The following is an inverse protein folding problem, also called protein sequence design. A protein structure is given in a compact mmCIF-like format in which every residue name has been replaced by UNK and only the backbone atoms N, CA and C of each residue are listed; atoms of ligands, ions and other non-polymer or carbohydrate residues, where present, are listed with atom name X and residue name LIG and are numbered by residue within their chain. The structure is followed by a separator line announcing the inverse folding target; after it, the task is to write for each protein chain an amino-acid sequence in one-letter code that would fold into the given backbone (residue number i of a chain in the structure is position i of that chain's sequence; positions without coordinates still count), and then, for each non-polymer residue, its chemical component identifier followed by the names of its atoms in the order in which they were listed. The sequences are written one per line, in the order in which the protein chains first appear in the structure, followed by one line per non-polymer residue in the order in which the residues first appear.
data_IF_311901304437
#
_entry.id   IF_311901304437
#
_cell.length_a   1.000
_cell.length_b   1.000
_cell.length_c   1.000
_cell.angle_alpha   90.00
_cell.angle_beta   90.00
_cell.angle_gamma   90.00
#
_symmetry.space_group_name_H-M   'P 1'
#
loop_
_entity.id
_entity.type
_entity.pdbx_description
1 polymer ?
#
# COMPACT_ATOMS: atom_id res chain seq x y z
N UNK A 1 -30.17 -4.84 41.90
CA UNK A 1 -30.04 -5.15 40.24
C UNK A 1 -29.29 -4.06 39.51
N UNK A 2 -27.95 -4.24 39.46
CA UNK A 2 -27.18 -3.15 38.78
C UNK A 2 -27.10 -3.20 37.12
N UNK A 3 -27.82 -1.74 37.28
CA UNK A 3 -27.56 -1.64 35.51
C UNK A 3 -26.48 -1.17 35.69
N UNK A 4 -25.63 -1.77 34.16
CA UNK A 4 -24.45 -1.75 33.44
C UNK A 4 -24.77 -1.15 32.10
N UNK A 5 -24.82 0.12 32.52
CA UNK A 5 -24.70 0.89 30.62
C UNK A 5 -23.13 2.07 31.27
N UNK A 6 -22.15 1.46 30.36
CA UNK A 6 -21.01 2.25 29.95
C UNK A 6 -20.70 2.22 28.88
N UNK A 7 -20.96 2.39 27.88
CA UNK A 7 -20.47 2.88 26.93
C UNK A 7 -19.35 3.46 26.92
N UNK A 8 -18.17 3.34 26.28
CA UNK A 8 -17.45 3.97 25.52
C UNK A 8 -16.45 3.02 24.30
N UNK A 9 -17.68 2.61 23.49
CA UNK A 9 -17.04 2.99 22.16
C UNK A 9 -16.51 4.11 21.60
N UNK A 10 -15.35 4.39 22.50
CA UNK A 10 -14.71 6.00 21.72
C UNK A 10 -14.59 6.09 20.51
N UNK A 11 -15.04 7.13 20.28
CA UNK A 11 -14.65 8.30 18.66
C UNK A 11 -13.32 7.20 17.97
N UNK A 12 -14.14 7.14 16.48
CA UNK A 12 -13.46 6.29 15.67
C UNK A 12 -12.06 6.80 15.69
N UNK A 13 -11.16 5.23 16.07
CA UNK A 13 -9.94 4.92 15.42
C UNK A 13 -9.40 5.68 14.41
N UNK A 14 -8.48 6.65 14.28
CA UNK A 14 -7.93 6.81 12.86
C UNK A 14 -7.69 5.99 12.05
N UNK A 15 -8.55 6.16 10.88
CA UNK A 15 -8.88 5.19 9.53
C UNK A 15 -7.19 5.28 9.22
N UNK A 16 -6.61 3.71 9.06
CA UNK A 16 -5.56 3.79 7.83
C UNK A 16 -6.13 4.10 6.47
N UNK A 17 -5.12 5.43 5.75
CA UNK A 17 -5.98 5.28 4.58
C UNK A 17 -3.96 5.23 3.40
N UNK A 18 -4.79 4.82 2.53
CA UNK A 18 -3.17 4.74 1.72
C UNK A 18 -3.80 4.83 0.43
N UNK A 19 -2.94 5.63 -0.40
CA UNK A 19 -3.72 6.31 -1.95
C UNK A 19 -2.86 7.22 -2.72
N UNK A 20 -2.56 6.56 -4.01
CA UNK A 20 -1.73 7.74 -4.98
C UNK A 20 -2.46 8.66 -5.46
N UNK A 21 -1.85 10.12 -5.80
CA UNK A 21 -2.49 11.42 -6.13
C UNK A 21 -1.79 11.72 -7.15
N UNK A 22 -2.24 11.90 -8.38
CA UNK A 22 -1.74 12.12 -9.52
C UNK A 22 -1.79 13.38 -9.15
N UNK A 23 -0.79 14.68 -9.48
CA UNK A 23 -0.59 15.96 -9.51
C UNK A 23 -0.13 16.38 -10.83
N UNK A 24 -0.41 16.19 -12.04
CA UNK A 24 -0.56 16.60 -13.03
C UNK A 24 -0.22 15.20 -14.32
N UNK A 25 -1.41 14.88 -14.31
CA UNK A 25 -2.16 13.74 -15.57
C UNK A 25 -1.89 14.44 -17.16
N UNK A 26 -1.92 15.96 -17.24
CA UNK A 26 -1.99 16.56 -18.36
C UNK A 26 -0.72 16.58 -19.15
N UNK A 27 0.49 16.41 -18.91
CA UNK A 27 1.77 16.63 -19.20
C UNK A 27 2.82 15.01 -19.05
N UNK A 28 1.90 14.11 -19.25
CA UNK A 28 2.95 12.53 -19.16
C UNK A 28 3.23 12.72 -20.03
N UNK A 29 4.90 12.55 -20.28
CA UNK A 29 5.50 12.82 -21.02
C UNK A 29 5.28 11.23 -22.22
N UNK A 30 5.06 11.32 -23.45
CA UNK A 30 4.50 10.18 -24.29
C UNK A 30 5.78 9.30 -24.42
N UNK A 31 6.78 9.77 -24.10
CA UNK A 31 8.20 9.44 -24.41
C UNK A 31 9.37 8.60 -23.34
N UNK A 32 9.36 7.42 -23.20
CA UNK A 32 10.45 6.33 -22.88
C UNK A 32 11.07 6.93 -21.51
N UNK A 33 10.40 7.66 -20.84
CA UNK A 33 10.68 7.54 -19.20
C UNK A 33 11.11 5.88 -19.03
N UNK A 34 12.51 5.30 -18.59
CA UNK A 34 12.88 3.90 -17.91
C UNK A 34 13.37 2.94 -19.14
N UNK A 35 14.50 2.80 -19.31
CA UNK A 35 15.20 1.69 -19.93
C UNK A 35 15.06 0.94 -18.76
N UNK A 36 14.64 -0.57 -19.62
CA UNK A 36 14.44 -1.84 -18.87
C UNK A 36 15.80 -2.00 -17.32
N UNK A 37 16.09 -1.98 -16.71
CA UNK A 37 17.13 -2.52 -16.00
C UNK A 37 17.32 -3.89 -14.95
N UNK A 38 15.71 -4.41 -14.86
CA UNK A 38 16.20 -5.91 -14.82
C UNK A 38 16.37 -6.93 -15.74
N UNK A 39 16.56 -8.18 -15.01
CA UNK A 39 16.85 -9.72 -16.32
C UNK A 39 15.57 -9.95 -15.89
N UNK A 40 15.24 -10.51 -17.14
CA UNK A 40 13.65 -11.71 -16.91
C UNK A 40 14.52 -12.81 -16.58
N UNK A 41 15.46 -12.99 -15.98
CA UNK A 41 15.85 -14.75 -15.97
C UNK A 41 16.30 -14.60 -14.14
N UNK A 42 16.36 -13.74 -14.01
CA UNK A 42 17.08 -13.54 -12.10
C UNK A 42 15.58 -12.39 -11.50
N UNK A 43 14.88 -11.98 -11.94
CA UNK A 43 14.51 -11.02 -11.14
C UNK A 43 12.79 -11.23 -10.92
N UNK A 44 12.27 -10.99 -10.09
CA UNK A 44 10.67 -11.30 -9.82
C UNK A 44 9.98 -10.14 -9.55
N UNK A 45 8.51 -10.35 -9.78
CA UNK A 45 7.62 -8.91 -10.01
C UNK A 45 8.12 -7.53 -9.42
N UNK A 46 8.81 -7.63 -8.44
CA UNK A 46 9.20 -6.57 -7.55
C UNK A 46 10.37 -5.60 -7.84
N UNK A 47 11.13 -6.55 -8.92
CA UNK A 47 12.15 -5.67 -9.95
C UNK A 47 11.97 -4.58 -10.93
N UNK A 48 10.26 -5.44 -11.39
CA UNK A 48 9.29 -4.53 -12.65
C UNK A 48 9.04 -3.38 -11.62
N UNK A 49 8.10 -3.21 -10.53
CA UNK A 49 7.86 -2.31 -9.75
C UNK A 49 8.57 -1.58 -9.53
N UNK A 50 9.43 -1.99 -8.58
CA UNK A 50 10.79 -0.83 -8.87
C UNK A 50 11.15 0.12 -9.84
N UNK A 51 11.10 -0.49 -10.64
CA UNK A 51 11.62 0.13 -12.60
C UNK A 51 10.33 0.94 -12.63
N UNK A 52 8.70 0.73 -12.01
CA UNK A 52 7.98 1.37 -12.20
C UNK A 52 7.95 3.19 -11.21
N UNK A 53 8.44 2.14 -10.41
CA UNK A 53 8.05 3.44 -9.03
C UNK A 53 9.32 4.54 -9.14
N UNK A 54 10.49 4.15 -9.55
CA UNK A 54 11.53 5.21 -10.23
C UNK A 54 10.79 5.84 -11.73
N UNK A 55 10.37 5.19 -12.59
CA UNK A 55 10.05 6.13 -13.21
C UNK A 55 8.61 7.47 -12.41
N UNK A 56 8.02 6.75 -12.12
CA UNK A 56 6.79 7.86 -11.44
C UNK A 56 7.40 8.89 -10.79
N UNK A 57 8.64 8.61 -9.63
CA UNK A 57 9.15 9.57 -8.46
C UNK A 57 9.97 10.39 -9.95
N UNK A 58 10.67 9.98 -10.31
CA UNK A 58 11.71 10.74 -11.66
C UNK A 58 11.06 11.65 -12.36
N UNK A 59 9.66 11.21 -12.66
CA UNK A 59 8.50 12.33 -13.48
C UNK A 59 8.03 13.23 -12.70
N UNK A 60 8.32 13.47 -10.86
CA UNK A 60 7.41 14.01 -9.51
C UNK A 60 5.89 13.70 -10.42
N UNK A 61 5.07 12.95 -10.85
CA UNK A 61 3.93 13.31 -11.22
C UNK A 61 3.01 12.96 -10.01
N UNK A 62 3.44 11.65 -9.40
CA UNK A 62 2.56 11.39 -8.34
C UNK A 62 3.14 11.16 -7.01
N UNK A 63 2.27 11.54 -5.86
CA UNK A 63 2.56 11.48 -4.48
C UNK A 63 1.82 10.01 -3.60
N UNK A 64 2.22 8.85 -3.41
CA UNK A 64 2.28 8.36 -2.49
C UNK A 64 1.99 8.99 -1.07
N UNK A 65 0.63 8.71 -0.72
CA UNK A 65 -0.26 8.89 0.90
C UNK A 65 0.04 8.43 1.76
N UNK A 66 -0.30 8.24 3.21
CA UNK A 66 -0.21 7.52 3.88
C UNK A 66 -0.27 7.96 5.18
N UNK A 67 -1.47 8.24 5.92
CA UNK A 67 -2.59 8.71 7.16
C UNK A 67 -2.44 7.50 8.19
N UNK A 68 -2.62 8.08 9.35
CA UNK A 68 -3.32 7.38 10.28
C UNK A 68 -2.62 7.19 11.29
N UNK A 69 -2.79 6.76 12.63
CA UNK A 69 -2.34 6.37 13.66
C UNK A 69 -1.59 7.47 14.43
N UNK A 70 -2.37 8.68 14.26
CA UNK A 70 -2.03 10.07 15.32
C UNK A 70 -0.76 10.97 14.09
N UNK A 71 -1.08 10.66 12.67
CA UNK A 71 0.00 11.45 11.61
C UNK A 71 -0.98 11.58 10.38
N UNK A 72 -1.07 13.04 10.06
CA UNK A 72 -1.88 12.79 8.77
C UNK A 72 -1.15 12.60 7.27
N UNK A 73 0.07 13.21 7.77
CA UNK A 73 0.71 12.39 6.73
C UNK A 73 2.19 11.85 7.12
N UNK A 74 2.25 10.33 7.05
CA UNK A 74 3.51 9.78 6.57
C UNK A 74 4.68 10.33 6.22
N UNK A 75 6.02 10.53 6.06
CA UNK A 75 7.02 10.83 5.26
C UNK A 75 7.19 10.09 4.78
N UNK A 76 6.08 9.32 3.55
CA UNK A 76 6.76 7.86 2.82
C UNK A 76 6.92 8.28 1.29
N UNK A 77 7.64 7.46 0.70
CA UNK A 77 7.81 8.17 -0.70
C UNK A 77 7.61 6.92 -1.97
N UNK A 78 6.90 7.59 -3.11
CA UNK A 78 6.86 6.42 -4.41
C UNK A 78 7.79 5.73 -4.97
N UNK A 79 9.31 6.23 -4.55
CA UNK A 79 10.17 5.05 -4.71
C UNK A 79 10.77 4.45 -3.97
N UNK A 80 10.89 4.12 -2.80
CA UNK A 80 11.02 2.88 -2.06
C UNK A 80 9.93 2.85 -1.27
N UNK A 81 9.01 3.17 -0.76
CA UNK A 81 7.95 3.02 0.38
C UNK A 81 6.98 2.51 0.01
N UNK A 82 6.52 2.98 -1.73
CA UNK A 82 5.68 2.72 -2.37
C UNK A 82 5.90 1.28 -3.04
N UNK A 83 6.77 0.71 -3.03
CA UNK A 83 7.51 -0.46 -4.01
C UNK A 83 7.09 -1.20 -3.05
N UNK A 84 8.06 -1.22 -1.74
CA UNK A 84 7.94 -2.10 -0.82
C UNK A 84 6.27 -3.22 -0.22
N UNK A 85 5.78 -1.67 0.03
CA UNK A 85 4.09 -1.99 0.17
C UNK A 85 3.49 -3.26 -1.31
N UNK A 86 3.72 -2.54 -2.44
CA UNK A 86 3.13 -3.12 -3.45
C UNK A 86 3.79 -4.62 -3.46
N UNK A 87 5.16 -4.44 -3.42
CA UNK A 87 5.73 -6.10 -3.02
C UNK A 87 5.06 -7.04 -2.01
N UNK A 88 4.29 -6.39 -1.06
CA UNK A 88 3.35 -7.30 -0.34
C UNK A 88 2.06 -7.82 0.06
N UNK A 89 1.53 -6.58 -1.73
CA UNK A 89 0.47 -7.35 -1.72
C UNK A 89 -0.11 -8.53 -2.08
N UNK A 90 0.64 -9.07 -3.01
CA UNK A 90 -0.06 -10.54 -2.96
C UNK A 90 -0.24 -11.19 -1.91
N UNK A 91 0.76 -11.66 -0.58
CA UNK A 91 0.37 -12.06 0.54
C UNK A 91 -0.45 -11.40 1.10
N UNK A 92 -0.63 -9.96 1.39
CA UNK A 92 -1.55 -9.60 2.16
C UNK A 92 -3.05 -9.98 1.65
N UNK A 93 -3.32 -9.69 -0.10
CA UNK A 93 -4.46 -10.40 -0.45
C UNK A 93 -4.90 -12.14 -0.34
N UNK A 94 -3.49 -12.58 -0.49
CA UNK A 94 -4.14 -14.57 -0.07
C UNK A 94 -4.36 -14.16 1.39
N UNK A 95 -3.90 -13.60 2.40
CA UNK A 95 -3.82 -13.48 3.37
C UNK A 95 -5.72 -13.32 3.86
N UNK A 96 -6.04 -12.30 3.24
CA UNK A 96 -7.42 -11.09 3.16
C UNK A 96 -8.13 -12.62 2.71
N UNK A 97 -7.91 -13.28 2.10
CA UNK A 97 -8.83 -14.29 1.27
C UNK A 97 -9.25 -15.67 2.66
N UNK A 98 -8.32 -15.95 3.07
CA UNK A 98 -8.36 -16.89 4.01
C UNK A 98 -8.47 -16.74 5.35
N UNK A 99 -8.77 -15.51 6.01
CA UNK A 99 -8.71 -14.59 7.28
C UNK A 99 -7.38 -15.10 8.04
N UNK A 100 -5.92 -14.93 7.44
CA UNK A 100 -5.09 -15.05 8.15
C UNK A 100 -4.67 -13.56 8.55
N UNK A 101 -3.93 -13.55 9.64
CA UNK A 101 -2.90 -12.22 9.85
C UNK A 101 -2.35 -11.85 8.77
N UNK A 102 -1.62 -10.86 8.69
CA UNK A 102 -0.70 -10.16 7.59
C UNK A 102 -0.15 -8.92 8.00
N UNK A 103 0.89 -8.71 7.48
CA UNK A 103 1.91 -7.27 7.93
C UNK A 103 2.05 -6.75 6.68
N UNK A 104 2.09 -5.26 6.94
CA UNK A 104 2.49 -4.18 5.76
C UNK A 104 3.94 -3.51 6.44
N UNK A 105 4.93 -3.36 5.53
CA UNK A 105 6.22 -2.77 6.02
C UNK A 105 6.30 -1.67 5.59
N UNK A 106 6.52 -0.83 5.76
CA UNK A 106 7.32 0.83 5.42
C UNK A 106 8.88 0.47 5.78
N UNK A 107 9.67 0.65 4.80
CA UNK A 107 11.17 0.45 5.19
C UNK A 107 12.13 1.31 4.44
N UNK A 108 11.68 2.72 4.48
CA UNK A 108 12.70 3.76 4.23
C UNK A 108 12.91 4.47 5.62
N UNK A 109 14.11 5.16 5.20
CA UNK A 109 14.72 5.90 6.39
C UNK A 109 14.19 7.36 7.01
N UNK A 110 13.56 7.26 8.41
CA UNK A 110 12.74 8.23 8.95
C UNK A 110 11.38 7.88 8.82
N UNK A 111 10.73 6.52 8.47
CA UNK A 111 9.75 5.88 7.96
C UNK A 111 9.45 4.78 8.82
N UNK A 112 10.06 4.07 8.72
CA UNK A 112 10.58 2.92 9.80
C UNK A 112 9.34 2.25 10.74
N UNK A 113 8.08 1.66 9.70
CA UNK A 113 7.14 1.35 10.20
C UNK A 113 6.31 -0.05 9.72
N UNK A 114 5.33 -0.14 10.88
CA UNK A 114 5.11 -1.97 10.89
C UNK A 114 4.02 -2.10 11.20
N UNK A 115 2.98 -2.74 10.01
CA UNK A 115 1.41 -2.87 10.34
C UNK A 115 1.34 -4.28 10.52
N UNK A 116 0.37 -4.42 11.26
CA UNK A 116 0.57 -5.88 11.39
C UNK A 116 -1.21 -6.02 11.71
N UNK A 117 -1.90 -6.86 10.74
CA UNK A 117 -3.70 -7.10 10.73
C UNK A 117 -4.18 -7.99 11.67
N UNK A 118 -4.61 -8.56 12.11
CA UNK A 118 -5.62 -8.92 12.80
C UNK A 118 -6.51 -9.40 12.57
N UNK A 119 -7.26 -10.24 11.70
CA UNK A 119 -8.27 -10.66 11.83
C UNK A 119 -8.96 -11.21 12.80
N UNK A 120 -10.46 -10.53 13.38
CA UNK A 120 -11.18 -10.67 14.34
C UNK A 120 -12.59 -10.29 13.86
N UNK A 121 -13.42 -11.63 14.15
CA UNK A 121 -15.23 -11.65 13.22
C UNK A 121 -14.97 -10.94 12.29
N UNK A 122 -15.62 -9.60 11.72
CA UNK A 122 -15.80 -8.99 11.10
C UNK A 122 -15.02 -7.72 10.84
N UNK A 123 -13.70 -7.90 11.31
CA UNK A 123 -12.85 -6.35 11.57
C UNK A 123 -11.25 -7.15 11.21
N UNK A 124 -10.49 -6.31 11.45
CA UNK A 124 -9.17 -6.37 11.54
C UNK A 124 -8.66 -5.59 12.72
N UNK A 125 -8.02 -5.25 13.56
CA UNK A 125 -7.13 -5.08 14.64
C UNK A 125 -5.81 -4.78 13.79
N UNK A 126 -5.49 -3.35 13.78
CA UNK A 126 -4.42 -2.86 12.70
C UNK A 126 -3.44 -2.54 14.17
N UNK A 127 -2.44 -3.65 14.68
CA UNK A 127 -1.53 -2.64 15.30
C UNK A 127 0.00 -2.07 14.71
N UNK A 128 0.28 -0.67 14.81
CA UNK A 128 1.16 0.08 14.59
C UNK A 128 2.35 0.55 15.36
N UNK A 129 3.83 -0.36 14.68
CA UNK A 129 4.96 0.18 15.33
C UNK A 129 5.85 1.17 14.78
N UNK A 130 6.37 1.41 15.18
CA UNK A 130 7.66 2.51 15.05
C UNK A 130 9.04 2.14 15.53
N UNK A 131 10.47 2.09 14.65
CA UNK A 131 10.80 2.18 14.89
C UNK A 131 11.79 3.48 15.38
N UNK A 132 11.67 3.97 14.92
CA UNK A 132 12.00 5.72 15.08
C UNK A 132 11.17 6.68 16.36
N UNK A 133 11.61 7.66 16.74
CA UNK A 133 11.67 8.59 17.72
C UNK A 133 9.28 8.78 17.28
N UNK A 134 9.03 8.89 16.39
CA UNK A 134 7.68 8.75 16.28
C UNK A 134 6.53 7.85 17.25
N UNK A 135 6.42 7.65 17.87
CA UNK A 135 5.07 6.75 18.05
C UNK A 135 3.78 6.95 18.16
N UNK A 136 3.19 5.54 17.30
CA UNK A 136 1.59 6.01 17.11
C UNK A 136 0.82 6.37 18.34
N UNK A 137 -0.38 7.22 17.95
CA UNK A 137 -1.05 7.55 18.70
C UNK A 137 -2.39 7.45 17.98
N UNK A 138 -3.45 6.52 18.66
CA UNK A 138 -3.48 5.30 19.43
C UNK A 138 -2.34 4.51 18.76
N UNK A 139 -2.06 3.25 19.27
CA UNK A 139 -1.16 2.52 18.41
C UNK A 139 -1.52 1.60 17.77
N UNK A 140 -2.87 1.00 18.32
CA UNK A 140 -3.90 -0.12 17.45
C UNK A 140 -5.25 1.07 17.03
N UNK A 141 -5.50 0.48 15.60
CA UNK A 141 -6.42 0.65 15.11
C UNK A 141 -7.52 -0.30 14.81
N UNK A 142 -8.95 -0.26 14.31
CA UNK A 142 -9.92 -0.98 14.13
C UNK A 142 -10.05 -0.62 12.57
N UNK A 143 -10.62 -1.70 11.67
CA UNK A 143 -10.99 -1.18 10.46
C UNK A 143 -11.98 -2.92 9.62
N UNK A 144 -13.22 -2.46 8.77
CA UNK A 144 -13.50 -3.60 9.03
C UNK A 144 -13.26 -4.23 7.81
N UNK A 145 -13.23 -5.37 7.44
CA UNK A 145 -12.52 -6.58 6.72
C UNK A 145 -12.79 -6.22 5.20
N UNK A 146 -14.01 -5.93 4.97
CA UNK A 146 -14.25 -5.09 3.74
C UNK A 146 -13.32 -3.61 3.36
N UNK A 147 -13.42 -3.15 3.94
CA UNK A 147 -12.63 -1.41 4.06
C UNK A 147 -10.69 -1.60 4.08
N UNK A 148 -10.39 -3.18 4.49
CA UNK A 148 -9.27 -3.37 4.69
C UNK A 148 -9.17 -3.93 3.22
N UNK A 149 -9.59 -4.76 2.33
CA UNK A 149 -10.09 -5.15 1.48
C UNK A 149 -9.76 -4.33 0.17
N UNK A 150 -10.57 -3.39 0.32
CA UNK A 150 -10.59 -2.11 -0.25
C UNK A 150 -9.46 -0.84 -0.36
N UNK A 151 -9.01 -0.76 0.72
CA UNK A 151 -7.39 -0.08 0.84
C UNK A 151 -6.65 -0.95 0.72
N UNK A 152 -6.12 -2.54 -0.12
CA UNK A 152 -5.56 -2.63 -0.52
C UNK A 152 -5.38 -2.77 -1.89
N UNK A 153 -7.05 -3.58 -2.41
CA UNK A 153 -7.17 -3.17 -3.63
C UNK A 153 -7.41 -2.17 -4.51
N UNK A 154 -7.31 -0.90 -3.81
CA UNK A 154 -7.95 0.20 -3.96
C UNK A 154 -6.34 0.73 -4.39
N UNK A 155 -5.18 0.61 -3.55
CA UNK A 155 -3.86 0.66 -3.75
C UNK A 155 -3.18 0.14 -4.96
N UNK A 156 -3.73 -1.33 -4.98
CA UNK A 156 -2.99 -1.88 -6.09
C UNK A 156 -3.59 -1.61 -7.28
N UNK A 157 -4.94 -1.33 -7.57
CA UNK A 157 -5.61 -0.53 -8.53
C UNK A 157 -5.16 0.43 -9.32
N UNK A 158 -4.94 1.73 -8.23
CA UNK A 158 -4.18 3.05 -8.95
C UNK A 158 -2.62 3.00 -8.90
N UNK A 159 -1.84 1.91 -8.72
CA UNK A 159 -0.62 1.95 -9.29
C UNK A 159 -0.98 1.08 -10.86
N UNK A 160 -1.42 0.11 -10.77
CA UNK A 160 -1.73 -0.44 -12.20
C UNK A 160 -2.34 0.51 -13.18
N UNK A 161 -3.65 1.46 -12.68
CA UNK A 161 -4.02 2.38 -13.75
C UNK A 161 -2.92 3.85 -14.00
N UNK A 162 -1.89 3.86 -13.04
CA UNK A 162 -0.88 4.84 -13.16
C UNK A 162 0.08 4.16 -13.90
N UNK A 163 0.68 3.07 -13.47
CA UNK A 163 1.62 2.43 -14.54
C UNK A 163 1.20 2.21 -16.09
N UNK A 164 0.20 1.83 -16.32
CA UNK A 164 -0.37 1.59 -17.48
C UNK A 164 -0.20 2.74 -18.46
N UNK A 165 -0.28 3.93 -17.98
CA UNK A 165 -0.39 5.48 -18.34
C UNK A 165 0.92 6.34 -18.68
N UNK A 166 1.85 5.98 -17.46
CA UNK A 166 3.33 6.47 -17.49
C UNK A 166 4.27 5.93 -17.98
N UNK A 167 4.21 4.52 -18.11
CA UNK A 167 5.29 3.10 -18.62
C UNK A 167 4.67 2.36 -19.20
N UNK A 168 3.81 2.19 -20.36
CA UNK A 168 3.40 1.46 -20.83
C UNK A 168 3.61 -0.15 -21.22
N UNK A 169 4.90 0.46 -21.79
CA UNK A 169 5.96 -0.76 -22.21
C UNK A 169 6.57 -2.02 -20.25
N UNK A 170 6.70 -1.37 -19.57
CA UNK A 170 6.52 -1.87 -18.48
C UNK A 170 5.70 -2.58 -17.88
N UNK A 171 4.15 -1.92 -18.35
CA UNK A 171 3.07 -2.60 -17.39
C UNK A 171 2.53 -3.56 -18.20
N UNK A 172 3.44 -3.90 -19.89
CA UNK A 172 2.94 -4.79 -20.61
C UNK A 172 4.00 -6.38 -20.03
N UNK A 173 4.78 -5.99 -19.43
CA UNK A 173 6.11 -7.02 -19.24
C UNK A 173 5.42 -8.23 -18.31
N UNK A 174 6.06 -9.09 -18.79
CA UNK A 174 5.27 -10.54 -17.96
C UNK A 174 5.19 -11.01 -16.81
N UNK A 175 6.00 -10.36 -15.77
CA UNK A 175 6.12 -10.32 -14.54
C UNK A 175 5.48 -9.29 -13.06
N UNK A 176 5.13 -8.12 -14.19
CA UNK A 176 4.33 -7.46 -13.87
C UNK A 176 2.74 -7.96 -14.31
N UNK A 177 2.92 -8.44 -15.61
CA UNK A 177 1.16 -9.00 -16.02
C UNK A 177 0.97 -10.37 -15.06
N UNK A 178 2.06 -11.51 -14.32
CA UNK A 178 1.99 -12.15 -13.48
C UNK A 178 1.17 -11.45 -12.04
N UNK A 179 2.29 -10.22 -11.68
CA UNK A 179 1.41 -9.69 -10.18
C UNK A 179 0.16 -9.25 -10.50
N UNK A 180 0.30 -8.33 -11.16
CA UNK A 180 -1.53 -7.95 -11.30
C UNK A 180 -2.68 -8.45 -11.48
N UNK A 181 -2.35 -10.21 -12.55
CA UNK A 181 -3.14 -11.31 -12.40
C UNK A 181 -3.76 -12.24 -10.48
N UNK A 182 -2.56 -12.07 -10.01
CA UNK A 182 -3.10 -12.22 -8.47
C UNK A 182 -3.95 -11.19 -8.03
N UNK A 183 -4.17 -10.27 -8.58
CA UNK A 183 -4.68 -8.78 -7.92
C UNK A 183 -6.22 -9.16 -7.92
N UNK A 184 -6.77 -9.85 -9.54
CA UNK A 184 -7.81 -10.27 -9.98
C UNK A 184 -8.30 -11.68 -9.16
N UNK A 185 -7.57 -12.31 -8.63
CA UNK A 185 -8.70 -13.36 -8.35
C UNK A 185 -9.23 -13.01 -6.91
N UNK A 186 -9.06 -12.00 -6.59
CA UNK A 186 -9.79 -11.82 -5.40
C UNK A 186 -10.79 -10.69 -5.70
N UNK A 187 -11.77 -10.25 -6.72
CA UNK A 187 -12.34 -9.32 -7.18
C UNK A 187 -13.60 -9.93 -7.55
#
# INVERSE_FOLDING_TARGET
MINSDSSLCGEHATMLRMSLFARQLHQLPQNELGGRRYSEELDDALSVICDICDVIHDADLVDFVVSGFGQDAWPVDVRTDLAVVLGQIPDAISAIKHDEPFDLDFFEQGVERYLKFLPCENRYTIQCTSLTDWLPNPPDGEMSKSDVKDLILGLAKQFVDIAEKVCPKLAVEPLFLGWTTQLRRLQ
#
